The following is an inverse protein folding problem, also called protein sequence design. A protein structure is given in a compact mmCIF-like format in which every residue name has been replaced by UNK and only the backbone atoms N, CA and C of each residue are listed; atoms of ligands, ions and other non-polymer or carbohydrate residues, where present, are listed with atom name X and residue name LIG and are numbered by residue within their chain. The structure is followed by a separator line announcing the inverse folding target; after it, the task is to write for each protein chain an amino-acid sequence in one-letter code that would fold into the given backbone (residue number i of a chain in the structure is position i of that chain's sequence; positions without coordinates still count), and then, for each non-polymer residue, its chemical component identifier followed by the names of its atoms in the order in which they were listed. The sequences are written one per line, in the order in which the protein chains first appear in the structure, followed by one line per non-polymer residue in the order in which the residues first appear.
data_IF_608778076563
#
_entry.id   IF_608778076563
#
_cell.length_a   1.000
_cell.length_b   1.000
_cell.length_c   1.000
_cell.angle_alpha   90.00
_cell.angle_beta   90.00
_cell.angle_gamma   90.00
#
_symmetry.space_group_name_H-M   'P 1'
#
loop_
_entity.id
_entity.type
_entity.pdbx_description
1 polymer ?
#
# COMPACT_ATOMS: atom_id res chain seq x y z
N UNK A 1 -21.63 -32.09 34.83
CA UNK A 1 -20.06 -31.70 34.54
C UNK A 1 -20.47 -31.61 32.85
N UNK A 2 -21.08 -31.83 31.85
CA UNK A 2 -21.07 -32.00 30.02
C UNK A 2 -21.60 -30.38 29.81
N UNK A 3 -22.55 -29.75 30.70
CA UNK A 3 -22.85 -28.54 30.10
C UNK A 3 -22.01 -27.39 30.18
N UNK A 4 -20.81 -27.18 31.08
CA UNK A 4 -20.44 -26.04 31.30
C UNK A 4 -18.62 -26.33 30.55
N UNK A 5 -18.47 -27.34 29.87
CA UNK A 5 -17.37 -27.75 29.07
C UNK A 5 -17.42 -27.68 27.53
N UNK A 6 -19.03 -28.05 27.24
CA UNK A 6 -20.00 -27.85 26.19
C UNK A 6 -19.63 -26.11 26.22
N UNK A 7 -20.35 -24.99 26.89
CA UNK A 7 -19.77 -24.20 26.51
C UNK A 7 -18.67 -23.47 25.95
N UNK A 8 -17.61 -23.54 27.02
CA UNK A 8 -16.38 -23.48 26.92
C UNK A 8 -15.67 -23.54 25.53
N UNK A 9 -16.01 -24.87 25.19
CA UNK A 9 -15.73 -25.58 24.03
C UNK A 9 -16.00 -24.66 22.74
N UNK A 10 -17.02 -24.00 22.91
CA UNK A 10 -17.86 -23.33 21.87
C UNK A 10 -17.58 -21.46 21.32
N UNK A 11 -17.27 -21.37 23.11
CA UNK A 11 -16.58 -19.73 23.24
C UNK A 11 -14.82 -19.70 22.33
N UNK A 12 -14.59 -20.62 22.72
CA UNK A 12 -13.05 -20.95 22.34
C UNK A 12 -13.13 -21.44 20.72
N UNK A 13 -13.69 -21.67 20.18
CA UNK A 13 -14.30 -22.18 18.53
C UNK A 13 -14.93 -21.10 18.18
N UNK A 14 -15.69 -20.02 18.76
CA UNK A 14 -15.86 -18.69 18.23
C UNK A 14 -14.62 -17.72 18.24
N UNK A 15 -13.94 -17.63 19.51
CA UNK A 15 -13.05 -16.95 19.34
C UNK A 15 -11.89 -17.38 18.30
N UNK A 16 -11.24 -18.29 17.95
CA UNK A 16 -10.66 -19.15 17.28
C UNK A 16 -11.24 -18.24 15.78
N UNK A 17 -12.52 -18.58 15.20
CA UNK A 17 -12.77 -18.19 13.86
C UNK A 17 -12.73 -16.56 13.57
N UNK A 18 -13.46 -15.94 15.07
CA UNK A 18 -12.83 -14.11 14.93
C UNK A 18 -11.70 -13.81 14.49
N UNK A 19 -10.29 -14.59 15.35
CA UNK A 19 -9.22 -14.42 15.37
C UNK A 19 -8.62 -14.63 13.82
N UNK A 20 -8.96 -15.60 13.16
CA UNK A 20 -9.03 -15.92 11.62
C UNK A 20 -9.41 -15.26 11.07
N UNK A 21 -10.59 -14.37 11.20
CA UNK A 21 -11.45 -13.47 10.19
C UNK A 21 -11.29 -12.06 10.43
N UNK A 22 -10.16 -11.73 11.48
CA UNK A 22 -9.50 -10.73 11.37
C UNK A 22 -8.27 -10.70 11.00
N UNK A 23 -7.47 -11.67 11.27
CA UNK A 23 -6.29 -11.74 10.57
C UNK A 23 -6.52 -11.66 8.80
N UNK A 24 -7.63 -12.34 8.42
CA UNK A 24 -7.72 -12.12 6.72
C UNK A 24 -8.42 -10.56 6.31
N UNK A 25 -9.09 -9.99 7.48
CA UNK A 25 -9.26 -8.74 7.61
C UNK A 25 -8.03 -7.74 7.20
N UNK A 26 -7.46 -7.77 7.87
CA UNK A 26 -5.65 -7.53 7.76
C UNK A 26 -5.23 -7.58 7.00
N UNK A 27 -5.26 -8.99 6.41
CA UNK A 27 -4.55 -9.03 5.10
C UNK A 27 -5.01 -8.51 3.81
N UNK A 28 -6.07 -8.01 3.97
CA UNK A 28 -7.35 -7.80 2.66
C UNK A 28 -6.79 -5.88 2.49
N UNK A 29 -7.31 -5.29 3.91
CA UNK A 29 -6.69 -3.76 3.46
C UNK A 29 -5.11 -4.02 3.34
N UNK A 30 -4.34 -4.44 3.84
CA UNK A 30 -2.74 -4.60 3.52
C UNK A 30 -2.53 -5.07 2.18
N UNK A 31 -2.85 -5.68 1.63
CA UNK A 31 -3.04 -6.34 0.49
C UNK A 31 -4.17 -4.61 -0.37
N UNK A 32 -5.02 -4.41 -0.48
CA UNK A 32 -6.06 -3.22 -0.44
C UNK A 32 -4.76 -2.02 -0.86
N UNK A 33 -4.37 -1.68 0.06
CA UNK A 33 -3.08 -0.45 0.35
C UNK A 33 -1.83 -0.97 -0.40
N UNK A 34 -1.26 -1.67 -0.28
CA UNK A 34 -0.11 -1.87 -1.40
C UNK A 34 -0.25 -1.92 -2.59
N UNK A 35 -1.67 -2.40 -3.25
CA UNK A 35 -1.87 -2.10 -4.60
C UNK A 35 -1.91 -0.82 -4.93
N UNK A 36 -2.59 -0.01 -4.03
CA UNK A 36 -2.81 1.38 -4.24
C UNK A 36 -1.28 2.34 -3.92
N UNK A 37 -0.62 1.55 -3.29
CA UNK A 37 0.68 2.48 -3.09
C UNK A 37 1.73 1.99 -3.90
N UNK A 38 2.16 1.29 -4.78
CA UNK A 38 2.02 0.66 -6.25
C UNK A 38 1.84 1.26 -7.24
N UNK A 39 0.92 1.54 -7.39
CA UNK A 39 0.07 2.51 -8.85
C UNK A 39 0.57 3.55 -8.21
N UNK A 40 0.53 4.43 -7.11
CA UNK A 40 0.84 5.65 -6.91
C UNK A 40 2.53 5.95 -6.81
N UNK A 41 3.14 5.23 -6.42
CA UNK A 41 4.49 4.79 -7.02
C UNK A 41 5.20 4.68 -8.45
N UNK A 42 4.52 4.16 -9.23
CA UNK A 42 4.66 4.50 -10.60
C UNK A 42 4.24 5.56 -11.73
N UNK A 43 3.53 6.36 -10.97
CA UNK A 43 2.95 7.17 -11.56
C UNK A 43 3.96 8.54 -10.81
N UNK A 44 3.94 8.71 -9.59
CA UNK A 44 4.70 9.83 -8.50
C UNK A 44 6.57 9.27 -10.15
N UNK A 45 7.27 8.25 -10.01
CA UNK A 45 8.16 8.11 -10.70
C UNK A 45 8.41 8.53 -12.00
N UNK A 46 6.99 8.33 -13.05
CA UNK A 46 7.29 8.95 -14.53
C UNK A 46 7.03 10.92 -14.55
N UNK A 47 6.39 10.88 -13.56
CA UNK A 47 6.26 12.35 -13.20
C UNK A 47 7.77 13.41 -13.20
N UNK A 48 8.32 12.79 -12.14
CA UNK A 48 9.47 12.76 -11.58
C UNK A 48 10.79 13.04 -12.85
N UNK A 49 10.47 11.55 -13.57
CA UNK A 49 11.25 11.52 -14.81
C UNK A 49 10.98 12.65 -15.74
N UNK A 50 9.30 12.82 -15.87
CA UNK A 50 9.04 13.78 -16.88
C UNK A 50 9.87 15.31 -16.70
N UNK A 51 9.99 16.12 -15.61
CA UNK A 51 10.51 17.12 -14.99
C UNK A 51 11.92 16.95 -15.24
N UNK A 52 12.41 15.58 -15.00
CA UNK A 52 14.01 16.01 -15.53
C UNK A 52 14.14 15.83 -17.00
N UNK A 53 13.76 14.76 -17.72
CA UNK A 53 13.88 15.17 -19.22
C UNK A 53 13.32 16.80 -19.57
N UNK A 54 12.18 17.68 -18.99
CA UNK A 54 12.01 19.05 -19.15
C UNK A 54 12.97 19.52 -18.93
N UNK A 55 13.30 19.58 -17.73
CA UNK A 55 14.53 20.43 -17.14
C UNK A 55 15.96 20.08 -18.08
N UNK A 56 17.02 19.10 -18.44
CA UNK A 56 17.65 18.21 -19.41
C UNK A 56 17.09 19.56 -20.93
N UNK A 57 16.30 19.13 -21.15
CA UNK A 57 15.63 19.79 -22.68
C UNK A 57 15.54 21.09 -22.60
N UNK A 58 15.05 21.67 -21.77
CA UNK A 58 15.26 23.34 -21.87
C UNK A 58 16.88 23.64 -21.68
N UNK A 59 18.03 23.27 -20.79
CA UNK A 59 19.15 23.20 -20.64
C UNK A 59 19.63 23.39 -22.01
N UNK A 60 19.40 21.89 -22.74
CA UNK A 60 20.18 21.57 -23.73
C UNK A 60 19.07 22.56 -25.31
N UNK A 61 18.24 22.99 -25.18
CA UNK A 61 17.89 24.15 -26.22
C UNK A 61 17.94 25.23 -26.42
N UNK A 62 18.54 26.08 -24.82
CA UNK A 62 18.71 27.61 -23.95
C UNK A 62 20.13 27.65 -24.26
N UNK A 63 20.48 27.07 -23.52
CA UNK A 63 22.14 27.31 -22.87
C UNK A 63 23.06 26.68 -23.72
N UNK A 64 22.88 25.41 -24.25
CA UNK A 64 24.31 25.01 -25.14
C UNK A 64 23.17 24.58 -26.41
N UNK A 65 22.56 25.85 -27.39
CA UNK A 65 22.27 25.43 -28.53
C UNK A 65 23.37 24.79 -29.68
N UNK A 66 23.37 23.29 -29.95
CA UNK A 66 23.77 22.70 -30.93
C UNK A 66 23.79 23.37 -32.62
N UNK A 67 25.34 23.65 -33.03
CA UNK A 67 25.47 24.78 -33.89
C UNK A 67 24.93 23.88 -35.38
N UNK A 68 24.63 22.76 -34.66
CA UNK A 68 23.94 21.51 -36.33
C UNK A 68 22.14 21.55 -36.02
N UNK A 69 22.06 22.33 -36.66
CA UNK A 69 20.41 22.68 -36.51
C UNK A 69 19.32 21.91 -36.71
N UNK A 70 19.62 20.12 -37.02
CA UNK A 70 19.20 19.21 -37.10
C UNK A 70 18.71 18.14 -35.11
N UNK A 71 20.09 19.04 -34.49
CA UNK A 71 20.27 18.42 -33.08
C UNK A 71 18.92 19.51 -32.44
N UNK A 72 19.58 20.49 -32.83
CA UNK A 72 19.06 21.90 -32.09
C UNK A 72 17.01 21.51 -32.13
N UNK A 73 16.54 20.91 -33.74
CA UNK A 73 15.67 20.79 -33.92
C UNK A 73 14.84 19.74 -33.55
N UNK A 74 15.27 18.67 -33.21
CA UNK A 74 15.20 17.34 -32.61
C UNK A 74 15.03 17.78 -30.79
N UNK A 75 16.02 18.43 -30.21
CA UNK A 75 15.97 18.41 -28.83
C UNK A 75 14.59 19.67 -28.67
N UNK A 76 14.67 20.51 -29.54
CA UNK A 76 12.93 21.60 -29.45
C UNK A 76 11.80 20.64 -29.84
N UNK A 77 12.00 19.64 -30.31
CA UNK A 77 10.86 18.92 -30.79
C UNK A 77 10.22 17.74 -29.27
N UNK A 78 11.62 17.51 -28.62
CA UNK A 78 11.68 16.92 -27.59
C UNK A 78 10.80 17.54 -26.46
N UNK A 79 11.43 18.72 -26.39
CA UNK A 79 11.18 19.51 -25.57
C UNK A 79 9.81 19.97 -25.28
N UNK A 80 9.07 20.45 -26.83
CA UNK A 80 7.59 20.26 -26.73
C UNK A 80 6.75 19.14 -26.58
N UNK A 81 7.13 17.83 -26.73
CA UNK A 81 6.78 16.48 -26.41
C UNK A 81 6.20 16.27 -25.19
N UNK A 82 7.73 16.55 -24.46
CA UNK A 82 7.60 16.63 -22.93
C UNK A 82 6.63 17.41 -22.02
N UNK A 83 7.07 18.87 -22.61
CA UNK A 83 5.54 19.88 -21.75
C UNK A 83 4.69 19.81 -22.45
N UNK A 84 4.13 18.90 -23.44
CA UNK A 84 2.40 18.25 -24.25
C UNK A 84 2.12 17.19 -23.05
N UNK A 85 3.04 16.43 -23.10
CA UNK A 85 3.16 14.78 -21.57
C UNK A 85 2.64 14.98 -20.32
N UNK A 86 3.34 16.36 -19.96
CA UNK A 86 2.96 16.91 -18.63
C UNK A 86 1.74 17.44 -18.39
N UNK A 87 1.50 18.87 -19.40
CA UNK A 87 0.13 19.07 -19.78
C UNK A 87 -1.14 17.66 -19.65
N UNK A 88 -0.87 16.67 -20.59
CA UNK A 88 -1.29 15.65 -20.69
C UNK A 88 -2.14 15.09 -19.46
N UNK A 89 -0.95 14.91 -18.88
CA UNK A 89 -1.04 14.17 -17.20
C UNK A 89 -1.77 14.92 -16.54
N UNK A 90 -1.55 16.33 -16.57
CA UNK A 90 -2.53 17.35 -15.50
C UNK A 90 -3.52 17.50 -16.13
N UNK A 91 -4.45 17.46 -17.15
CA UNK A 91 -5.34 17.65 -17.73
C UNK A 91 -6.18 16.49 -17.58
N UNK A 92 -5.47 15.21 -17.71
CA UNK A 92 -6.19 13.68 -17.40
C UNK A 92 -6.55 13.44 -15.92
N UNK A 93 -6.26 13.84 -15.45
CA UNK A 93 -6.42 14.60 -13.59
C UNK A 93 -5.54 13.28 -13.09
N UNK A 94 -4.74 12.12 -13.63
CA UNK A 94 -4.32 11.67 -13.09
C UNK A 94 -3.28 11.38 -11.89
N UNK A 95 -2.92 12.56 -11.43
CA UNK A 95 -2.40 13.31 -10.08
C UNK A 95 -3.00 12.97 -9.32
N UNK A 96 -3.92 13.90 -9.57
CA UNK A 96 -5.29 14.50 -8.20
C UNK A 96 -6.08 13.05 -7.55
N UNK A 97 -6.59 11.90 -9.18
CA UNK A 97 -7.10 11.32 -8.35
C UNK A 97 -6.22 9.77 -8.25
N UNK A 98 -5.00 9.80 -8.27
CA UNK A 98 -4.27 8.53 -7.96
C UNK A 98 -3.55 8.77 -6.49
N UNK A 99 -3.19 10.16 -6.72
CA UNK A 99 -1.79 10.30 -5.51
C UNK A 99 -2.81 10.53 -4.39
N UNK A 100 -3.22 11.84 -4.34
CA UNK A 100 -4.18 12.26 -2.92
C UNK A 100 -4.90 10.97 -2.41
N UNK A 101 -5.74 10.38 -3.33
CA UNK A 101 -6.44 8.99 -3.06
C UNK A 101 -5.66 8.06 -2.38
N UNK A 102 -4.87 7.90 -2.58
CA UNK A 102 -3.86 6.46 -2.10
C UNK A 102 -3.08 6.95 -0.36
N UNK A 103 -3.12 8.83 -0.50
CA UNK A 103 -2.82 9.25 1.06
C UNK A 103 -4.03 9.39 1.70
N UNK A 104 -5.45 9.77 1.32
CA UNK A 104 -6.71 9.64 1.93
C UNK A 104 -7.14 8.04 2.84
N UNK A 105 -6.87 7.52 1.61
CA UNK A 105 -6.95 5.65 1.87
C UNK A 105 -6.79 5.21 3.79
N UNK A 106 -5.97 5.65 4.08
CA UNK A 106 -5.84 5.74 5.34
C UNK A 106 -6.71 6.28 6.19
N UNK A 107 -6.94 7.08 6.45
CA UNK A 107 -7.54 8.01 7.33
C UNK A 107 -9.02 7.87 7.07
N UNK A 108 -9.59 7.35 5.57
CA UNK A 108 -10.79 6.66 5.37
C UNK A 108 -10.97 5.54 5.63
N UNK A 109 -10.44 4.54 5.80
CA UNK A 109 -10.56 3.31 6.36
C UNK A 109 -10.61 3.08 7.99
N UNK A 110 -9.58 4.54 8.73
CA UNK A 110 -9.67 4.55 9.50
C UNK A 110 -10.51 5.24 10.61
N UNK A 111 -11.46 5.90 9.55
CA UNK A 111 -12.78 6.22 9.96
C UNK A 111 -13.63 5.13 10.23
N UNK A 112 -13.50 4.17 9.66
CA UNK A 112 -14.67 2.83 9.30
C UNK A 112 -14.47 2.19 9.98
N UNK A 113 -12.90 1.74 10.06
CA UNK A 113 -12.23 1.06 11.35
C UNK A 113 -12.32 1.45 13.08
N UNK A 114 -12.87 2.79 12.95
CA UNK A 114 -13.36 3.29 14.15
C UNK A 114 -14.51 2.73 15.17
N UNK A 115 -15.63 2.03 14.04
CA UNK A 115 -16.78 2.16 14.70
C UNK A 115 -16.94 0.33 15.22
N UNK A 116 -15.30 -0.18 14.53
CA UNK A 116 -15.00 -1.69 15.19
C UNK A 116 -13.74 -1.50 16.68
N UNK A 117 -13.85 0.28 17.08
CA UNK A 117 -12.49 0.05 17.89
C UNK A 117 -11.32 -0.79 17.67
N UNK A 118 -11.07 -0.23 16.18
CA UNK A 118 -9.91 -0.68 15.13
C UNK A 118 -9.32 0.27 14.78
N UNK A 119 -8.15 0.68 14.55
CA UNK A 119 -7.14 1.67 14.11
C UNK A 119 -6.07 0.75 12.68
N UNK A 120 -5.95 1.07 11.99
CA UNK A 120 -5.08 0.67 10.89
C UNK A 120 -3.98 1.48 10.73
N UNK A 121 -2.55 1.06 11.48
CA UNK A 121 -1.25 1.75 11.38
C UNK A 121 -0.43 1.21 10.36
N UNK A 122 -0.23 2.27 9.21
CA UNK A 122 1.11 2.47 8.10
C UNK A 122 2.26 2.19 8.86
N UNK A 123 2.66 2.52 9.80
CA UNK A 123 3.96 2.23 10.56
C UNK A 123 4.89 1.61 10.82
N UNK A 124 4.18 0.39 11.31
CA UNK A 124 4.77 -0.53 11.90
C UNK A 124 4.00 -2.16 11.16
N UNK A 125 4.29 -2.00 9.85
CA UNK A 125 4.02 -3.19 9.40
C UNK A 125 2.85 -3.62 8.96
N UNK A 126 1.89 -2.70 8.98
CA UNK A 126 0.53 -2.16 8.16
C UNK A 126 -0.41 -3.43 9.08
N UNK A 127 -0.50 -2.86 10.59
CA UNK A 127 -0.78 -4.32 11.20
C UNK A 127 -2.20 -3.24 11.89
N UNK A 128 -3.41 -4.17 12.03
CA UNK A 128 -4.54 -3.56 12.90
C UNK A 128 -4.45 -3.25 14.52
N UNK A 129 -4.48 -2.08 15.31
CA UNK A 129 -4.33 -2.14 16.47
C UNK A 129 -5.32 -1.51 17.12
N UNK A 130 -5.89 -2.43 18.39
CA UNK A 130 -7.25 -1.71 19.26
C UNK A 130 -7.04 -0.66 19.88
N UNK A 131 -8.33 0.09 20.03
CA UNK A 131 -8.30 1.38 20.66
C UNK A 131 -7.87 1.23 21.82
N UNK A 132 -8.86 0.78 22.50
CA UNK A 132 -8.96 0.70 24.26
C UNK A 132 -10.15 -0.33 24.38
N UNK A 133 -11.06 -0.10 24.17
CA UNK A 133 -12.39 -0.64 24.85
C UNK A 133 -12.15 -1.84 24.40
N UNK A 134 -11.47 -3.48 23.66
CA UNK A 134 -11.76 -4.61 24.02
C UNK A 134 -10.84 -5.20 25.32
N UNK A 135 -11.61 -5.91 25.68
CA UNK A 135 -10.76 -7.00 26.84
C UNK A 135 -9.22 -7.71 26.74
N UNK A 136 -8.56 -7.42 27.90
CA UNK A 136 -7.00 -7.78 27.47
C UNK A 136 -7.12 -9.21 26.95
N UNK A 137 -7.81 -10.46 27.57
CA UNK A 137 -7.64 -11.82 27.09
C UNK A 137 -7.95 -11.85 25.75
N UNK A 138 -8.51 -11.14 25.11
CA UNK A 138 -8.88 -10.94 24.10
C UNK A 138 -8.30 -10.64 23.05
N UNK A 139 -7.17 -9.73 23.42
CA UNK A 139 -5.98 -8.86 22.47
C UNK A 139 -4.78 -9.89 23.00
N UNK A 140 -4.65 -10.61 23.83
CA UNK A 140 -3.29 -11.45 23.70
C UNK A 140 -4.07 -12.76 23.32
N UNK A 141 -5.20 -13.13 23.04
CA UNK A 141 -5.58 -14.67 21.98
C UNK A 141 -5.58 -13.95 20.79
N UNK A 142 -5.59 -13.05 20.02
CA UNK A 142 -5.27 -12.60 18.92
C UNK A 142 -3.96 -12.48 18.34
N UNK A 143 -3.51 -11.97 18.99
CA UNK A 143 -1.73 -11.60 18.99
C UNK A 143 -0.98 -12.67 19.26
N UNK A 144 -1.19 -13.84 20.09
CA UNK A 144 -0.49 -15.11 20.05
C UNK A 144 -1.04 -15.72 18.77
N UNK A 145 -2.31 -15.54 18.27
CA UNK A 145 -3.24 -16.62 17.71
C UNK A 145 -2.06 -15.74 16.07
N UNK A 146 -1.96 -14.40 15.94
CA UNK A 146 -1.49 -13.93 14.81
C UNK A 146 -0.09 -14.10 14.46
N UNK A 147 1.04 -14.41 15.65
CA UNK A 147 2.28 -14.44 15.99
C UNK A 147 2.48 -16.26 15.21
N UNK A 148 1.41 -17.03 15.71
CA UNK A 148 1.63 -18.27 14.79
C UNK A 148 1.13 -18.20 13.38
N UNK A 149 0.04 -17.64 13.23
CA UNK A 149 -0.12 -17.81 11.57
C UNK A 149 0.99 -17.11 11.14
N UNK A 150 1.67 -15.75 11.45
CA UNK A 150 2.83 -15.64 10.76
C UNK A 150 3.49 -16.59 10.39
N UNK A 151 4.00 -17.27 11.62
CA UNK A 151 5.21 -18.41 11.50
C UNK A 151 4.69 -19.21 10.80
N UNK A 152 3.71 -19.90 10.69
CA UNK A 152 3.24 -20.86 9.94
C UNK A 152 3.43 -20.69 8.28
N UNK A 153 3.01 -18.69 8.03
CA UNK A 153 3.23 -18.81 6.58
C UNK A 153 4.73 -18.60 6.28
N UNK A 154 5.57 -17.79 6.97
CA UNK A 154 7.39 -17.57 6.60
C UNK A 154 7.46 -19.44 6.70
N UNK A 155 7.44 -19.88 7.38
CA UNK A 155 7.64 -21.48 7.44
C UNK A 155 7.58 -21.75 5.83
N UNK A 156 6.18 -22.32 5.28
CA UNK A 156 5.56 -22.50 3.79
C UNK A 156 6.49 -21.16 2.90
N UNK A 157 6.88 -19.81 3.10
CA UNK A 157 7.29 -19.30 2.16
C UNK A 157 9.05 -19.66 2.05
N UNK A 158 10.07 -20.37 3.43
CA UNK A 158 10.68 -21.00 3.41
C UNK A 158 10.71 -21.99 2.56
N UNK A 159 10.13 -23.13 2.61
CA UNK A 159 10.05 -24.45 2.15
C UNK A 159 10.24 -24.29 -0.18
N UNK A 160 9.22 -23.22 0.20
CA UNK A 160 9.15 -23.02 -1.29
C UNK A 160 10.38 -21.90 -2.33
N UNK A 161 11.05 -21.57 -1.20
CA UNK A 161 12.15 -21.07 -1.89
C UNK A 161 13.18 -21.82 -1.59
N UNK A 162 13.25 -22.75 -0.75
CA UNK A 162 14.36 -23.95 -0.46
C UNK A 162 13.84 -25.24 -0.91
N UNK A 163 13.11 -25.88 -1.63
CA UNK A 163 12.65 -27.05 -1.80
C UNK A 163 13.90 -27.36 -1.49
N UNK A 164 13.79 -28.92 -0.80
CA UNK A 164 14.40 -29.88 -0.15
C UNK A 164 15.35 -31.00 -1.60
N UNK A 165 16.25 -30.05 -1.51
CA UNK A 165 17.08 -31.32 -3.04
C UNK A 165 16.97 -32.79 -2.25
#
# INVERSE_FOLDING_TARGET
MSSHENMRQRLNSNNTATYRDLVIFEERLRGNMTRLLKRKRKYELLLVALFIFLTWFFYAVFIDPSKVFMFHLLNTIALLSVAGGLVFFYRSGMYSEKIVYAQKFVPHCNHALQSFNLEFNKQHQGGLNFLSNIPRHFQEGFESYRSQYHARKKARQAKLKHPSQ
#
